data_IF_578342128720
#
_entry.id   IF_578342128720
#
_cell.length_a   1.000
_cell.length_b   1.000
_cell.length_c   1.000
_cell.angle_alpha   90.00
_cell.angle_beta   90.00
_cell.angle_gamma   90.00
#
_symmetry.space_group_name_H-M   'P 1'
#
loop_
_entity.id
_entity.type
_entity.pdbx_description
1 polymer ?
#
# COMPACT_ATOMS: atom_id res chain seq x y z
N UNK A 1 -29.45 -24.36 28.05
CA UNK A 1 -29.13 -25.43 29.13
C UNK A 1 -27.83 -26.40 28.89
N UNK A 2 -27.22 -26.66 28.03
CA UNK A 2 -25.97 -27.67 27.34
C UNK A 2 -25.18 -26.74 28.28
N UNK A 3 -25.14 -25.78 27.82
CA UNK A 3 -23.15 -24.75 28.17
C UNK A 3 -22.89 -24.90 29.91
N UNK A 4 -24.08 -24.69 30.46
CA UNK A 4 -23.30 -24.73 32.37
C UNK A 4 -22.96 -25.68 32.14
N UNK A 5 -23.45 -26.92 31.84
CA UNK A 5 -23.01 -28.20 32.35
C UNK A 5 -21.15 -28.67 31.89
N UNK A 6 -21.11 -28.02 30.77
CA UNK A 6 -19.49 -28.05 29.74
C UNK A 6 -18.72 -27.68 30.66
N UNK A 7 -17.30 -28.36 30.78
CA UNK A 7 -16.00 -28.05 30.90
C UNK A 7 -16.00 -26.80 30.64
N UNK A 8 -15.96 -26.43 29.41
CA UNK A 8 -15.80 -24.73 28.85
C UNK A 8 -16.31 -23.55 29.81
N UNK A 9 -17.53 -24.08 30.40
CA UNK A 9 -18.10 -23.26 31.02
C UNK A 9 -17.25 -23.07 33.09
N UNK A 10 -16.20 -23.59 32.83
CA UNK A 10 -15.70 -23.40 34.32
C UNK A 10 -14.45 -22.34 34.32
N UNK A 11 -14.57 -21.31 35.25
CA UNK A 11 -14.17 -20.15 34.77
C UNK A 11 -12.85 -19.83 36.83
N UNK A 12 -12.35 -20.78 36.53
CA UNK A 12 -10.68 -21.24 37.61
C UNK A 12 -9.93 -20.24 36.77
N UNK A 13 -8.89 -20.05 37.36
CA UNK A 13 -7.81 -19.54 36.60
C UNK A 13 -6.41 -20.20 36.97
N UNK A 14 -5.54 -20.22 36.51
CA UNK A 14 -4.18 -20.86 36.79
C UNK A 14 -3.29 -19.76 37.41
N UNK A 15 -2.22 -20.32 37.99
CA UNK A 15 -1.55 -19.22 38.53
C UNK A 15 -1.26 -17.79 37.79
N UNK A 16 -0.96 -17.92 36.55
CA UNK A 16 -0.31 -16.26 35.54
C UNK A 16 -2.04 -16.15 34.90
N UNK A 17 -3.23 -16.63 35.63
CA UNK A 17 -4.21 -15.52 35.47
C UNK A 17 -5.10 -15.81 34.30
N UNK A 18 -4.74 -17.53 33.71
CA UNK A 18 -5.13 -17.89 32.12
C UNK A 18 -6.52 -18.77 33.21
N UNK A 19 -7.17 -18.82 32.27
CA UNK A 19 -8.05 -19.89 32.61
C UNK A 19 -8.25 -21.72 32.04
N UNK A 20 -8.47 -22.23 33.31
CA UNK A 20 -7.58 -23.61 33.59
C UNK A 20 -8.17 -24.52 32.29
N UNK A 21 -9.79 -23.81 31.61
CA UNK A 21 -10.20 -24.59 30.32
C UNK A 21 -9.42 -24.38 29.66
N UNK A 22 -8.37 -23.67 29.31
CA UNK A 22 -7.46 -22.46 28.38
C UNK A 22 -6.15 -23.24 28.28
N UNK A 23 -6.14 -24.54 29.30
CA UNK A 23 -4.87 -25.67 29.66
C UNK A 23 -5.62 -26.63 29.23
N UNK A 24 -6.59 -26.89 28.41
CA UNK A 24 -7.42 -28.49 28.25
C UNK A 24 -6.98 -28.80 26.73
N UNK A 25 -5.83 -30.10 26.73
CA UNK A 25 -5.41 -30.60 25.70
C UNK A 25 -6.59 -31.61 24.98
N UNK A 26 -6.99 -32.02 25.84
CA UNK A 26 -7.68 -33.37 25.68
C UNK A 26 -8.87 -33.95 26.61
N UNK A 27 -9.64 -34.71 26.04
CA UNK A 27 -10.04 -35.92 27.45
C UNK A 27 -9.69 -37.38 26.84
N UNK A 28 -9.32 -38.37 27.33
CA UNK A 28 -9.20 -39.29 27.12
C UNK A 28 -9.91 -40.34 27.05
N UNK A 29 -9.57 -41.59 26.47
CA UNK A 29 -10.27 -42.72 26.51
C UNK A 29 -10.37 -43.95 27.97
N UNK A 30 -11.05 -44.58 28.09
CA UNK A 30 -11.15 -45.08 29.36
C UNK A 30 -9.60 -46.27 30.04
N UNK A 31 -8.58 -46.13 28.87
CA UNK A 31 -7.41 -46.56 28.60
C UNK A 31 -6.56 -46.07 29.54
N UNK A 32 -6.67 -44.21 29.09
CA UNK A 32 -6.14 -43.10 29.23
C UNK A 32 -4.72 -43.36 27.93
N UNK A 33 -4.47 -44.29 27.09
CA UNK A 33 -3.96 -43.79 26.12
C UNK A 33 -4.06 -42.51 24.80
N UNK A 34 -5.58 -42.56 24.43
CA UNK A 34 -6.14 -41.44 23.02
C UNK A 34 -6.42 -40.80 23.40
N UNK A 35 -6.03 -38.95 22.80
CA UNK A 35 -7.33 -38.36 23.38
C UNK A 35 -8.89 -38.07 22.37
N UNK A 36 -9.76 -38.64 22.76
CA UNK A 36 -11.08 -38.77 22.32
C UNK A 36 -12.34 -37.48 21.68
N UNK A 37 -12.05 -36.47 22.97
CA UNK A 37 -12.38 -35.28 22.83
C UNK A 37 -11.51 -33.80 22.58
N UNK A 38 -11.34 -33.09 22.13
CA UNK A 38 -10.57 -31.94 21.95
C UNK A 38 -11.06 -30.91 22.50
N UNK A 39 -12.53 -30.92 22.48
CA UNK A 39 -13.18 -29.38 22.50
C UNK A 39 -14.11 -29.39 24.42
N UNK A 40 -13.49 -28.49 24.91
CA UNK A 40 -14.11 -28.44 26.62
C UNK A 40 -15.53 -28.22 26.21
N UNK A 41 -15.71 -28.17 25.19
CA UNK A 41 -17.45 -27.48 25.13
C UNK A 41 -18.36 -29.20 25.28
N UNK A 42 -17.40 -30.06 24.93
CA UNK A 42 -18.16 -31.60 24.68
C UNK A 42 -17.88 -32.51 26.00
N UNK A 43 -17.05 -32.20 27.00
CA UNK A 43 -16.65 -32.36 28.10
C UNK A 43 -17.29 -31.97 28.84
N UNK A 44 -18.64 -33.02 29.90
CA UNK A 44 -19.13 -32.32 31.06
C UNK A 44 -18.61 -32.13 32.48
N UNK A 45 -18.66 -30.99 33.22
CA UNK A 45 -18.46 -31.14 34.40
C UNK A 45 -18.35 -32.41 35.35
N UNK A 46 -19.70 -33.24 35.21
CA UNK A 46 -19.68 -34.14 36.18
C UNK A 46 -19.27 -35.42 36.09
N UNK A 47 -18.75 -35.76 34.77
CA UNK A 47 -17.95 -36.71 34.34
C UNK A 47 -16.48 -37.04 35.53
N UNK A 48 -16.64 -38.48 35.68
CA UNK A 48 -14.93 -39.17 35.48
C UNK A 48 -13.94 -39.04 34.75
N UNK A 49 -14.48 -38.60 33.79
CA UNK A 49 -13.65 -38.33 32.41
C UNK A 49 -11.66 -37.66 32.87
N UNK A 50 -10.89 -38.81 32.51
CA UNK A 50 -9.58 -37.91 32.65
C UNK A 50 -9.39 -37.24 31.33
N UNK A 51 -9.09 -35.74 32.26
CA UNK A 51 -8.32 -35.09 30.79
C UNK A 51 -6.56 -34.58 30.86
N UNK A 52 -6.38 -34.73 29.67
CA UNK A 52 -5.42 -34.16 29.70
C UNK A 52 -4.80 -32.66 29.68
N UNK A 53 -3.79 -32.03 30.37
CA UNK A 53 -4.00 -30.40 30.29
C UNK A 53 -2.43 -30.17 30.20
N UNK A 54 -2.62 -29.14 29.56
CA UNK A 54 -0.73 -28.21 30.15
C UNK A 54 -1.12 -27.34 30.82
N UNK A 55 0.27 -27.30 31.60
CA UNK A 55 0.70 -26.44 32.37
C UNK A 55 1.22 -25.24 32.07
N UNK A 56 0.31 -23.33 32.23
CA UNK A 56 0.53 -22.74 31.90
C UNK A 56 1.96 -21.92 32.66
N UNK A 57 2.48 -22.45 33.33
CA UNK A 57 3.46 -22.37 34.62
C UNK A 57 4.57 -23.02 34.17
N UNK A 58 4.66 -24.47 33.92
CA UNK A 58 6.05 -25.58 33.49
C UNK A 58 5.87 -25.84 32.84
N UNK A 59 4.64 -25.72 31.33
CA UNK A 59 4.59 -26.89 30.35
C UNK A 59 4.61 -28.22 30.39
N UNK A 60 4.66 -28.63 31.93
CA UNK A 60 4.30 -30.15 31.19
C UNK A 60 2.60 -30.47 31.35
N UNK A 61 2.80 -31.70 30.20
CA UNK A 61 1.21 -32.22 30.66
C UNK A 61 1.00 -33.03 31.71
N UNK A 62 -0.19 -33.19 32.03
CA UNK A 62 -0.36 -33.99 32.91
C UNK A 62 -1.96 -34.63 32.88
N UNK A 63 -2.04 -35.28 33.45
CA UNK A 63 -3.97 -36.31 33.27
C UNK A 63 -4.29 -35.74 34.77
N UNK A 64 -5.32 -35.59 34.54
CA UNK A 64 -6.10 -35.32 36.03
C UNK A 64 -7.97 -35.51 35.82
N UNK A 65 -8.61 -35.85 36.91
CA UNK A 65 -10.25 -36.12 36.50
C UNK A 65 -10.64 -34.84 35.97
N UNK A 66 -11.56 -34.75 35.62
CA UNK A 66 -12.11 -33.31 35.23
C UNK A 66 -12.81 -32.68 36.79
N UNK A 67 -13.24 -33.85 37.14
CA UNK A 67 -13.78 -33.69 38.70
C UNK A 67 -12.80 -32.87 39.59
N UNK A 68 -11.81 -33.51 39.69
CA UNK A 68 -10.74 -32.98 40.36
C UNK A 68 -10.33 -31.71 40.30
N UNK A 69 -10.57 -31.30 39.28
CA UNK A 69 -9.86 -30.02 38.86
C UNK A 69 -10.72 -29.03 39.19
N UNK A 70 -12.28 -29.34 39.37
CA UNK A 70 -13.22 -28.74 39.03
C UNK A 70 -13.55 -28.63 41.21
N UNK A 71 -13.60 -29.52 41.98
CA UNK A 71 -13.86 -29.74 43.06
C UNK A 71 -12.67 -29.83 44.38
N UNK A 72 -11.71 -30.11 44.00
CA UNK A 72 -10.50 -30.39 44.72
C UNK A 72 -9.62 -28.97 44.41
N UNK A 73 -9.77 -28.34 43.76
CA UNK A 73 -9.14 -27.19 42.97
C UNK A 73 -7.91 -28.10 42.47
N UNK A 74 -7.74 -28.77 42.41
CA UNK A 74 -5.86 -29.46 41.71
C UNK A 74 -5.29 -29.39 40.36
N UNK A 75 -3.98 -29.19 40.68
CA UNK A 75 -3.77 -28.73 39.52
C UNK A 75 -2.22 -29.24 39.24
N UNK A 76 -2.07 -28.57 38.39
CA UNK A 76 -0.60 -29.18 38.11
C UNK A 76 0.11 -29.71 39.10
N UNK A 77 0.49 -30.90 38.98
CA UNK A 77 1.07 -31.44 40.29
C UNK A 77 2.67 -31.46 40.18
N UNK A 78 3.47 -31.03 39.11
CA UNK A 78 4.73 -30.97 38.78
C UNK A 78 4.82 -29.28 39.32
N UNK A 79 3.70 -28.44 39.94
CA UNK A 79 4.27 -27.17 40.63
C UNK A 79 3.64 -27.08 41.53
N UNK A 80 3.10 -28.34 42.34
CA UNK A 80 2.98 -28.00 43.85
C UNK A 80 4.55 -28.76 44.25
N UNK A 81 5.21 -29.79 43.81
CA UNK A 81 6.67 -30.14 44.44
C UNK A 81 7.46 -29.13 44.16
N UNK A 82 7.64 -28.16 43.24
CA UNK A 82 8.83 -27.40 42.78
C UNK A 82 8.83 -25.87 42.51
N UNK A 83 9.84 -25.37 43.44
CA UNK A 83 10.30 -24.27 43.19
C UNK A 83 10.45 -23.52 41.78
N UNK A 84 10.50 -22.23 41.35
CA UNK A 84 9.72 -21.93 39.85
C UNK A 84 11.01 -22.42 38.57
N UNK A 85 11.41 -23.54 39.07
CA UNK A 85 12.27 -24.20 37.65
C UNK A 85 13.01 -25.43 37.96
N UNK A 86 12.23 -26.30 37.02
CA UNK A 86 12.98 -27.93 37.53
C UNK A 86 14.32 -27.87 37.96
N UNK A 87 14.80 -28.11 39.01
CA UNK A 87 16.16 -28.07 38.75
C UNK A 87 16.17 -29.38 38.57
N UNK A 88 15.89 -30.07 37.92
CA UNK A 88 16.10 -31.60 37.80
C UNK A 88 15.64 -31.70 36.15
N UNK A 89 15.65 -30.41 35.39
CA UNK A 89 15.51 -30.48 33.89
C UNK A 89 16.75 -31.72 33.27
N UNK A 90 17.47 -31.64 33.37
CA UNK A 90 18.68 -32.64 32.51
C UNK A 90 18.03 -33.77 33.05
N UNK A 91 17.44 -34.61 33.74
CA UNK A 91 17.44 -36.14 34.20
C UNK A 91 15.49 -36.55 34.02
N UNK A 92 14.96 -35.03 34.09
CA UNK A 92 13.04 -36.04 34.01
C UNK A 92 12.75 -36.22 32.62
N UNK A 93 12.64 -37.47 32.53
CA UNK A 93 12.21 -38.42 31.47
C UNK A 93 11.24 -37.98 30.68
N UNK A 94 10.17 -37.40 31.16
CA UNK A 94 9.05 -36.59 31.06
C UNK A 94 9.04 -35.38 29.92
N UNK A 95 10.12 -34.29 30.74
CA UNK A 95 10.73 -32.87 29.80
C UNK A 95 11.41 -33.58 28.80
N UNK A 96 12.10 -34.74 29.08
CA UNK A 96 13.48 -35.30 27.49
C UNK A 96 11.84 -36.14 26.49
N UNK A 97 10.90 -36.41 26.99
CA UNK A 97 9.99 -37.44 26.14
C UNK A 97 9.14 -36.18 25.16
N UNK A 98 9.30 -34.82 25.93
CA UNK A 98 8.87 -33.68 24.69
C UNK A 98 9.69 -33.46 23.77
N UNK A 99 11.25 -34.10 24.12
CA UNK A 99 12.08 -34.16 22.72
C UNK A 99 12.14 -34.46 21.43
N UNK A 100 11.43 -35.81 21.54
CA UNK A 100 10.88 -36.58 20.62
C UNK A 100 9.93 -35.32 19.30
N UNK A 101 10.72 -34.24 18.64
CA UNK A 101 9.79 -33.27 18.49
C UNK A 101 8.70 -33.41 17.08
N UNK A 102 8.40 -34.60 16.59
CA UNK A 102 8.18 -34.10 14.76
C UNK A 102 6.60 -33.81 14.80
N UNK A 103 5.77 -34.63 16.20
CA UNK A 103 3.95 -34.55 16.18
C UNK A 103 3.74 -33.74 16.95
N UNK A 104 4.84 -33.50 17.95
CA UNK A 104 4.42 -32.39 19.32
C UNK A 104 4.19 -30.81 19.04
N UNK A 105 5.41 -30.73 18.10
CA UNK A 105 5.56 -29.30 17.15
C UNK A 105 4.14 -28.49 16.20
N UNK A 106 3.86 -29.93 15.40
CA UNK A 106 2.65 -29.42 14.50
C UNK A 106 1.11 -28.65 15.10
N UNK A 107 0.87 -29.24 16.84
CA UNK A 107 -0.59 -28.56 17.42
C UNK A 107 0.21 -27.54 18.21
N UNK A 108 1.90 -27.32 18.67
CA UNK A 108 1.76 -26.07 19.89
C UNK A 108 2.33 -24.84 18.69
N UNK A 109 2.82 -25.56 17.25
CA UNK A 109 2.82 -24.07 16.87
C UNK A 109 1.43 -23.26 16.38
N UNK A 110 0.28 -23.81 15.91
CA UNK A 110 -0.72 -23.60 15.64
C UNK A 110 -1.53 -22.94 16.86
N UNK A 111 -1.38 -23.33 18.14
CA UNK A 111 -1.49 -23.09 19.60
C UNK A 111 -0.77 -21.80 19.72
N UNK A 112 0.88 -21.46 19.53
CA UNK A 112 1.25 -20.06 19.61
C UNK A 112 0.87 -19.90 19.01
N UNK A 113 0.98 -19.85 17.31
CA UNK A 113 -0.06 -18.88 16.66
C UNK A 113 -1.00 -18.15 17.13
N UNK A 114 -2.06 -18.63 17.29
CA UNK A 114 -3.77 -18.80 17.83
C UNK A 114 -3.44 -17.68 19.22
N UNK A 115 -2.35 -18.15 20.43
CA UNK A 115 -1.94 -17.43 22.04
C UNK A 115 -1.28 -16.06 21.34
N UNK A 116 -0.62 -15.87 20.26
CA UNK A 116 0.10 -14.61 19.71
C UNK A 116 -1.20 -13.60 18.86
N UNK A 117 -2.42 -14.38 18.55
CA UNK A 117 -2.92 -13.57 17.68
C UNK A 117 -3.12 -13.81 16.24
N UNK A 118 -1.92 -14.47 15.82
CA UNK A 118 -1.54 -14.74 14.59
C UNK A 118 -1.93 -15.90 13.95
N UNK A 119 -2.47 -15.83 12.32
CA UNK A 119 -3.15 -16.45 11.59
C UNK A 119 -1.92 -17.36 10.64
N UNK A 120 -1.73 -18.91 10.79
CA UNK A 120 -0.73 -19.26 10.54
C UNK A 120 -1.27 -20.60 9.37
N UNK A 121 -0.80 -20.84 8.19
CA UNK A 121 -1.10 -22.16 7.37
C UNK A 121 -0.70 -23.37 7.35
N UNK A 122 0.61 -23.00 7.71
CA UNK A 122 1.95 -24.29 7.69
C UNK A 122 2.94 -23.99 8.90
N UNK A 123 4.15 -24.28 9.08
CA UNK A 123 5.24 -24.39 9.46
C UNK A 123 6.03 -25.24 8.99
N UNK A 124 7.33 -25.31 8.84
CA UNK A 124 7.84 -26.18 8.44
C UNK A 124 9.40 -25.69 9.34
N UNK A 125 10.07 -27.46 9.64
CA UNK A 125 10.78 -27.35 10.70
C UNK A 125 12.16 -27.56 9.52
N UNK A 126 13.25 -26.77 9.60
CA UNK A 126 14.88 -27.28 9.17
C UNK A 126 15.54 -27.52 10.61
N UNK A 127 15.94 -28.25 10.86
CA UNK A 127 16.63 -29.03 11.88
C UNK A 127 18.69 -29.24 11.54
N UNK A 128 19.45 -28.71 12.37
CA UNK A 128 20.14 -29.87 13.26
C UNK A 128 19.37 -30.05 14.46
N UNK A 129 19.41 -31.40 14.52
CA UNK A 129 19.02 -31.71 15.89
C UNK A 129 19.97 -32.11 17.02
N UNK A 130 21.19 -31.42 17.02
CA UNK A 130 22.27 -31.95 17.83
C UNK A 130 22.83 -30.84 18.21
N UNK A 131 22.62 -29.81 17.95
CA UNK A 131 22.91 -28.29 18.33
C UNK A 131 21.73 -27.47 18.98
N UNK A 132 22.35 -27.04 19.99
CA UNK A 132 21.26 -25.88 21.02
C UNK A 132 20.06 -26.28 21.73
N UNK A 133 20.50 -26.63 22.87
CA UNK A 133 19.23 -26.46 23.88
C UNK A 133 19.73 -25.38 24.52
N UNK A 134 20.53 -24.77 24.22
CA UNK A 134 20.93 -23.39 25.13
C UNK A 134 20.99 -22.00 24.39
N UNK A 135 20.72 -21.99 23.45
CA UNK A 135 20.43 -20.34 22.69
C UNK A 135 18.70 -19.97 22.52
N UNK A 136 18.60 -18.81 22.88
CA UNK A 136 17.20 -18.15 23.14
C UNK A 136 16.16 -17.84 21.26
N UNK A 137 17.30 -17.72 20.34
CA UNK A 137 17.32 -17.36 19.09
C UNK A 137 16.98 -18.59 18.09
N UNK A 138 16.09 -19.56 18.22
CA UNK A 138 15.66 -20.26 16.78
C UNK A 138 14.86 -19.63 15.28
N UNK A 139 15.07 -20.33 14.46
CA UNK A 139 14.99 -19.25 13.45
C UNK A 139 13.89 -21.30 12.78
N UNK A 140 12.80 -20.50 12.50
CA UNK A 140 11.37 -21.70 11.83
C UNK A 140 11.00 -20.59 10.37
N UNK A 141 10.63 -21.74 9.60
CA UNK A 141 9.98 -21.85 8.60
C UNK A 141 8.44 -21.20 8.60
N UNK A 142 7.78 -20.15 8.35
CA UNK A 142 6.27 -20.24 8.60
C UNK A 142 5.13 -19.87 6.71
N UNK A 143 4.70 -20.28 6.88
CA UNK A 143 3.39 -19.94 5.73
C UNK A 143 2.24 -19.26 6.77
N UNK A 144 2.34 -17.83 6.19
CA UNK A 144 1.41 -16.64 6.63
C UNK A 144 -0.36 -17.39 5.94
N UNK A 145 -1.14 -17.53 7.03
CA UNK A 145 -2.50 -17.88 6.56
C UNK A 145 -2.87 -16.46 5.64
N UNK A 146 -2.81 -15.12 6.03
CA UNK A 146 -3.34 -14.19 5.39
C UNK A 146 -2.72 -14.51 3.85
N UNK A 147 -1.51 -13.95 3.42
CA UNK A 147 -0.84 -13.51 2.52
C UNK A 147 -0.61 -14.92 1.86
N UNK A 148 0.05 -16.29 2.33
CA UNK A 148 0.36 -17.79 2.14
C UNK A 148 1.66 -17.53 1.21
N UNK A 149 2.30 -16.21 1.73
CA UNK A 149 4.45 -16.33 1.79
C UNK A 149 4.49 -17.27 2.54
N UNK A 150 6.05 -18.03 2.53
CA UNK A 150 6.94 -18.58 3.24
C UNK A 150 7.62 -17.58 3.43
N UNK A 151 8.27 -17.60 4.39
CA UNK A 151 9.46 -16.92 5.70
C UNK A 151 9.80 -17.62 6.44
N UNK A 152 10.98 -17.21 6.60
CA UNK A 152 12.17 -17.50 7.67
C UNK A 152 11.63 -16.57 8.86
N UNK A 153 11.51 -16.72 9.97
CA UNK A 153 10.98 -15.93 10.76
C UNK A 153 12.05 -16.53 12.44
N UNK A 154 12.81 -15.42 13.24
CA UNK A 154 13.21 -15.84 14.75
C UNK A 154 12.47 -15.86 16.01
N UNK A 155 11.97 -16.42 16.50
CA UNK A 155 11.42 -16.91 17.65
C UNK A 155 11.40 -15.50 18.12
N UNK A 156 12.71 -14.80 18.42
CA UNK A 156 12.57 -13.24 19.07
C UNK A 156 11.78 -12.34 18.86
N UNK A 157 11.39 -12.29 17.37
CA UNK A 157 10.52 -11.62 16.82
C UNK A 157 9.23 -11.40 16.68
N UNK A 158 8.80 -13.05 16.89
CA UNK A 158 7.42 -13.11 17.52
C UNK A 158 7.04 -12.73 19.09
N UNK A 159 8.33 -13.04 19.79
CA UNK A 159 7.75 -12.30 21.23
C UNK A 159 7.87 -10.72 21.61
N UNK A 160 8.36 -10.27 20.09
CA UNK A 160 7.70 -8.60 20.22
C UNK A 160 6.86 -8.13 19.55
N UNK A 161 6.46 -9.29 19.17
CA UNK A 161 4.79 -9.05 18.29
C UNK A 161 5.06 -8.82 16.82
N UNK A 162 6.05 -9.25 16.32
CA UNK A 162 6.33 -8.84 14.70
C UNK A 162 6.18 -10.34 14.39
N UNK A 163 5.13 -10.18 13.01
CA UNK A 163 4.53 -11.63 12.18
C UNK A 163 5.43 -10.92 10.69
N UNK A 164 4.40 -11.98 9.98
CA UNK A 164 4.76 -12.17 8.66
C UNK A 164 5.36 -10.65 8.17
N UNK A 165 6.54 -10.60 7.15
CA UNK A 165 7.36 -9.83 6.40
C UNK A 165 6.61 -8.97 5.31
N UNK A 166 5.84 -10.35 4.32
CA UNK A 166 5.62 -9.48 3.70
C UNK A 166 3.58 -9.12 3.88
N UNK A 167 3.34 -9.57 5.09
CA UNK A 167 1.95 -8.65 5.31
C UNK A 167 2.76 -7.53 6.41
N UNK A 168 3.35 -7.12 7.14
CA UNK A 168 3.56 -6.18 7.69
C UNK A 168 4.29 -4.81 7.07
N UNK A 169 5.48 -5.52 6.33
CA UNK A 169 6.56 -4.67 5.39
C UNK A 169 5.74 -4.33 4.36
N UNK A 170 5.72 -2.92 3.38
CA UNK A 170 5.28 -2.86 2.18
C UNK A 170 6.34 -2.82 1.37
N UNK A 171 7.62 -2.64 1.61
CA UNK A 171 8.54 -2.93 0.74
C UNK A 171 9.07 -4.54 0.60
N UNK A 172 8.27 -5.36 1.40
CA UNK A 172 9.04 -6.88 1.02
C UNK A 172 7.74 -7.60 0.11
N UNK A 173 8.34 -8.06 -0.89
CA UNK A 173 7.86 -8.59 -2.48
C UNK A 173 8.43 -9.99 -2.73
N UNK A 174 7.49 -11.03 -2.95
CA UNK A 174 8.58 -12.19 -3.21
C UNK A 174 8.46 -12.51 -4.61
N UNK A 175 8.44 -11.35 -5.61
CA UNK A 175 8.87 -11.42 -6.81
C UNK A 175 8.31 -12.29 -8.13
N UNK A 176 7.71 -12.95 -6.96
CA UNK A 176 6.67 -14.35 -8.10
C UNK A 176 5.46 -13.52 -9.12
N UNK A 177 5.75 -13.07 -10.37
CA UNK A 177 4.74 -12.68 -11.34
C UNK A 177 3.29 -13.33 -10.79
N UNK A 178 2.86 -13.80 -10.13
CA UNK A 178 1.82 -14.45 -9.93
C UNK A 178 0.71 -14.28 -8.74
N UNK A 179 2.01 -13.55 -7.85
CA UNK A 179 1.29 -13.15 -6.55
C UNK A 179 0.34 -11.70 -6.41
N UNK A 180 -0.79 -12.05 -6.38
CA UNK A 180 -1.82 -10.69 -6.51
C UNK A 180 -1.61 -9.45 -5.42
N UNK A 181 -1.15 -10.19 -4.43
CA UNK A 181 -0.71 -9.30 -3.03
C UNK A 181 0.44 -8.54 -3.35
N UNK A 182 1.88 -8.74 -3.98
CA UNK A 182 2.98 -8.48 -4.25
C UNK A 182 2.69 -7.47 -5.44
N UNK A 183 2.02 -8.11 -6.24
CA UNK A 183 1.79 -7.47 -7.74
C UNK A 183 1.16 -5.59 -6.77
N UNK A 184 0.26 -5.91 -6.54
CA UNK A 184 -0.70 -4.94 -6.07
C UNK A 184 0.10 -3.86 -5.19
N UNK A 185 1.40 -4.00 -4.38
CA UNK A 185 2.36 -3.69 -3.90
C UNK A 185 4.18 -3.18 -4.68
N UNK A 186 3.33 -3.54 -5.75
CA UNK A 186 4.51 -3.30 -6.73
C UNK A 186 4.19 -1.91 -7.39
N UNK A 187 5.62 -1.68 -8.57
CA UNK A 187 4.95 -0.79 -9.60
C UNK A 187 4.47 -0.98 -10.48
N UNK A 188 3.98 -2.33 -10.87
CA UNK A 188 3.24 -3.05 -12.03
C UNK A 188 2.17 -2.32 -11.86
N UNK A 189 1.19 -2.30 -10.30
CA UNK A 189 0.03 -2.00 -9.94
C UNK A 189 0.11 -0.03 -9.99
N UNK A 190 0.44 0.78 -10.45
CA UNK A 190 0.97 1.95 -10.66
C UNK A 190 -0.30 2.02 -11.81
N UNK A 191 -1.59 3.35 -11.51
CA UNK A 191 -2.16 2.80 -12.71
C UNK A 191 -2.15 4.43 -13.71
N UNK A 192 -1.23 4.86 -13.45
CA UNK A 192 -1.38 6.14 -14.77
C UNK A 192 -0.89 5.33 -15.27
N UNK A 193 -0.93 6.25 -16.93
CA UNK A 193 -0.55 6.28 -18.18
C UNK A 193 0.15 7.38 -18.53
N UNK A 194 0.42 6.84 -20.06
CA UNK A 194 1.43 8.05 -20.75
C UNK A 194 0.60 8.99 -21.64
N UNK A 195 0.90 9.69 -22.47
CA UNK A 195 -0.09 10.28 -23.55
C UNK A 195 -0.59 9.70 -24.49
N UNK A 196 0.42 8.67 -24.63
CA UNK A 196 -0.32 7.53 -25.94
C UNK A 196 -0.88 6.25 -24.97
N UNK A 197 -1.57 6.40 -24.21
CA UNK A 197 -2.29 5.27 -23.33
C UNK A 197 -1.23 3.92 -22.91
N UNK A 198 -0.14 3.89 -22.73
CA UNK A 198 0.56 3.03 -22.05
C UNK A 198 0.50 3.48 -20.99
N UNK A 199 0.46 2.39 -20.06
CA UNK A 199 0.70 2.31 -18.41
C UNK A 199 2.40 2.41 -18.12
N UNK A 200 2.35 3.12 -17.45
CA UNK A 200 4.14 4.58 -17.22
C UNK A 200 5.15 2.81 -17.16
N UNK A 201 4.45 2.08 -16.12
CA UNK A 201 4.93 0.39 -16.12
C UNK A 201 5.95 -0.15 -16.74
N UNK A 202 5.18 -0.25 -18.11
CA UNK A 202 5.85 -0.39 -19.61
C UNK A 202 6.33 0.21 -20.32
N UNK A 203 6.66 1.43 -19.70
CA UNK A 203 8.27 2.10 -20.27
C UNK A 203 9.46 1.58 -19.89
N UNK A 204 9.18 0.97 -18.21
CA UNK A 204 10.70 0.55 -17.90
C UNK A 204 11.78 0.01 -18.47
N UNK A 205 12.49 0.43 -18.38
CA UNK A 205 13.90 -0.61 -18.34
C UNK A 205 14.70 -0.92 -17.68
N UNK A 206 14.41 -0.54 -16.51
CA UNK A 206 15.29 -1.21 -15.20
C UNK A 206 15.48 0.09 -14.26
N UNK A 207 16.06 -0.30 -12.92
CA UNK A 207 16.32 0.31 -11.81
C UNK A 207 17.94 0.57 -12.10
N UNK A 208 18.39 2.24 -11.83
CA UNK A 208 19.43 2.65 -12.10
C UNK A 208 20.46 2.49 -11.45
N UNK A 209 21.60 1.61 -11.01
CA UNK A 209 22.30 1.66 -10.41
C UNK A 209 23.65 2.60 -9.98
N UNK A 210 23.31 3.85 -9.32
CA UNK A 210 24.37 4.68 -9.20
C UNK A 210 25.45 4.76 -9.07
N UNK A 211 25.68 3.59 -7.87
CA UNK A 211 27.16 3.33 -7.80
C UNK A 211 28.14 2.37 -8.73
N UNK A 212 27.36 1.83 -9.59
CA UNK A 212 27.65 1.18 -10.93
C UNK A 212 27.74 1.30 -11.85
N UNK A 213 26.96 2.84 -11.58
CA UNK A 213 26.63 3.38 -13.13
C UNK A 213 25.67 3.01 -14.27
N UNK A 214 25.09 1.48 -13.97
CA UNK A 214 23.88 0.63 -14.85
C UNK A 214 22.90 0.25 -14.90
N UNK A 215 22.19 0.16 -15.56
CA UNK A 215 20.89 -0.72 -15.32
C UNK A 215 21.06 -1.57 -14.71
N UNK A 216 20.16 -1.75 -14.35
CA UNK A 216 19.76 -3.10 -13.51
C UNK A 216 18.64 -3.84 -13.65
N UNK A 217 18.35 -4.77 -15.22
CA UNK A 217 17.28 -4.98 -15.70
C UNK A 217 16.25 -5.99 -14.14
N UNK A 218 15.26 -4.78 -14.14
CA UNK A 218 14.30 -5.88 -13.49
C UNK A 218 12.98 -5.47 -13.67
N UNK A 219 11.57 -6.61 -13.45
CA UNK A 219 10.42 -6.16 -13.68
C UNK A 219 9.43 -5.42 -12.80
N UNK A 220 8.68 -4.46 -13.39
CA UNK A 220 7.69 -3.68 -12.30
C UNK A 220 6.92 -4.19 -11.04
N UNK A 221 6.78 -5.56 -11.39
CA UNK A 221 6.43 -6.32 -10.14
C UNK A 221 7.85 -6.26 -9.07
N UNK A 222 8.98 -6.54 -8.98
CA UNK A 222 9.69 -6.85 -8.52
C UNK A 222 10.12 -5.51 -7.54
N UNK A 223 9.26 -4.48 -8.19
CA UNK A 223 10.35 -3.22 -8.01
C UNK A 223 8.74 -2.59 -6.50
N UNK A 224 9.18 -2.51 -5.18
CA UNK A 224 7.96 -1.94 -4.14
C UNK A 224 7.69 -0.94 -4.63
N UNK A 225 6.14 -0.49 -4.72
CA UNK A 225 5.79 1.23 -4.29
C UNK A 225 6.39 2.56 -3.36
N UNK A 226 6.88 1.60 -2.41
CA UNK A 226 7.36 2.20 -0.85
C UNK A 226 9.15 2.62 -0.85
N UNK A 227 9.38 2.05 -2.25
CA UNK A 227 11.42 2.24 -2.76
C UNK A 227 11.04 3.84 -3.22
N UNK A 228 11.01 4.61 -2.46
CA UNK A 228 10.68 6.26 -2.87
C UNK A 228 11.78 6.98 -3.49
N UNK A 229 13.12 6.26 -3.21
CA UNK A 229 14.29 6.55 -3.58
C UNK A 229 14.86 6.05 -4.69
N UNK A 230 14.30 4.68 -4.80
CA UNK A 230 14.97 4.04 -6.05
C UNK A 230 14.66 4.73 -7.53
N UNK A 231 16.01 5.13 -7.91
CA UNK A 231 15.63 5.62 -9.59
C UNK A 231 15.68 4.83 -10.79
N UNK A 232 14.63 4.97 -11.06
CA UNK A 232 13.94 4.38 -12.55
C UNK A 232 14.65 4.82 -14.11
N UNK A 233 15.18 3.85 -15.06
CA UNK A 233 15.01 4.46 -15.78
C UNK A 233 13.60 3.90 -16.86
N UNK A 234 13.75 4.91 -17.51
CA UNK A 234 12.46 4.81 -18.45
C UNK A 234 12.98 4.98 -20.29
N UNK A 235 12.18 4.79 -20.69
CA UNK A 235 12.61 5.27 -22.10
C UNK A 235 10.79 5.43 -22.82
N UNK A 236 10.86 7.00 -22.73
CA UNK A 236 9.45 7.83 -23.34
C UNK A 236 8.92 7.28 -24.58
N UNK A 237 7.59 6.51 -24.61
CA UNK A 237 6.76 5.90 -25.51
C UNK A 237 6.39 7.06 -26.67
N UNK A 238 6.55 8.56 -26.60
CA UNK A 238 6.42 9.46 -27.54
C UNK A 238 8.02 9.85 -27.86
N UNK A 239 8.94 10.77 -27.61
CA UNK A 239 10.02 10.99 -28.24
C UNK A 239 11.31 9.90 -28.21
N UNK A 240 10.85 8.89 -27.73
CA UNK A 240 11.68 7.22 -28.11
C UNK A 240 13.23 7.48 -26.96
N UNK A 241 13.21 9.00 -25.94
CA UNK A 241 14.50 8.98 -25.19
C UNK A 241 14.17 8.43 -24.13
N UNK A 242 15.44 8.06 -23.43
CA UNK A 242 15.62 7.81 -22.13
C UNK A 242 15.98 9.05 -20.83
N UNK A 243 14.93 8.45 -19.97
CA UNK A 243 14.95 9.66 -18.95
C UNK A 243 14.98 8.77 -17.35
N UNK A 244 15.85 9.32 -16.83
CA UNK A 244 15.82 8.86 -15.11
C UNK A 244 14.30 9.43 -14.47
N UNK A 245 13.86 9.27 -13.19
CA UNK A 245 13.25 9.81 -12.32
C UNK A 245 13.38 8.76 -10.76
N UNK A 246 13.15 9.43 -10.08
CA UNK A 246 13.06 8.06 -8.46
C UNK A 246 11.43 8.05 -8.69
N UNK A 247 11.16 6.68 -7.37
CA UNK A 247 10.06 6.52 -8.23
C UNK A 247 8.98 7.49 -7.18
N UNK A 248 9.60 8.00 -5.85
CA UNK A 248 8.47 9.07 -5.69
C UNK A 248 8.43 10.02 -6.72
N UNK A 249 9.12 10.69 -7.52
CA UNK A 249 8.85 11.39 -8.47
C UNK A 249 7.48 11.01 -9.24
N UNK A 250 7.92 10.16 -9.79
CA UNK A 250 6.78 9.15 -10.20
C UNK A 250 5.34 8.87 -9.85
N UNK A 251 5.35 8.16 -8.68
CA UNK A 251 4.31 7.90 -7.81
C UNK A 251 3.45 8.90 -7.50
N UNK A 252 4.38 9.64 -6.63
CA UNK A 252 3.75 10.50 -5.21
C UNK A 252 3.51 12.24 -6.49
N UNK A 253 4.15 12.68 -7.25
CA UNK A 253 4.76 13.89 -7.78
C UNK A 253 3.85 13.43 -9.14
N UNK A 254 3.93 12.53 -9.59
CA UNK A 254 3.11 12.41 -11.39
C UNK A 254 4.05 12.60 -12.12
N UNK A 255 5.42 13.18 -12.18
CA UNK A 255 6.26 13.48 -13.32
C UNK A 255 6.31 12.48 -14.32
N UNK A 256 6.91 13.00 -15.21
CA UNK A 256 7.39 11.84 -16.10
C UNK A 256 8.13 12.58 -17.71
N UNK A 257 8.17 12.04 -18.53
CA UNK A 257 8.94 12.95 -19.57
C UNK A 257 9.26 14.17 -19.43
N UNK A 258 9.84 15.30 -19.72
CA UNK A 258 9.89 16.52 -20.13
C UNK A 258 8.84 17.02 -21.45
N UNK A 259 9.40 15.91 -22.13
CA UNK A 259 8.68 16.06 -23.59
C UNK A 259 7.18 16.16 -23.38
N UNK A 260 6.57 15.45 -21.98
CA UNK A 260 5.49 15.13 -21.89
C UNK A 260 4.59 15.84 -21.42
N UNK A 261 5.74 16.63 -20.17
CA UNK A 261 4.63 17.72 -19.51
C UNK A 261 4.83 19.07 -19.99
N UNK A 262 5.63 19.70 -21.34
CA UNK A 262 5.09 20.97 -21.98
C UNK A 262 4.50 20.34 -23.10
N UNK A 263 3.75 19.08 -22.98
CA UNK A 263 3.36 18.41 -23.98
C UNK A 263 2.13 19.87 -24.98
N UNK A 264 1.08 20.08 -24.54
CA UNK A 264 0.36 20.84 -24.31
C UNK A 264 0.78 22.00 -25.14
N UNK A 265 1.29 22.94 -24.12
CA UNK A 265 2.59 24.15 -24.97
C UNK A 265 3.01 23.73 -25.90
N UNK A 266 3.70 22.96 -26.22
CA UNK A 266 4.61 21.88 -27.64
C UNK A 266 3.41 22.05 -28.71
N UNK A 267 2.81 21.36 -28.46
CA UNK A 267 1.54 21.42 -29.50
C UNK A 267 0.37 22.58 -29.76
N UNK A 268 0.45 23.41 -28.81
CA UNK A 268 -0.40 24.50 -29.20
C UNK A 268 0.81 25.41 -29.54
N UNK A 269 2.27 25.60 -29.58
CA UNK A 269 3.11 26.44 -30.03
C UNK A 269 3.82 26.11 -31.30
N UNK A 270 3.88 24.83 -31.55
CA UNK A 270 3.77 24.51 -33.03
C UNK A 270 2.97 24.65 -33.72
N UNK A 271 1.67 24.38 -33.39
CA UNK A 271 0.33 25.12 -34.34
C UNK A 271 0.38 26.39 -34.60
N UNK A 272 0.43 27.09 -33.64
CA UNK A 272 0.48 28.21 -34.26
C UNK A 272 1.82 28.99 -34.85
N UNK A 273 3.01 28.60 -34.83
CA UNK A 273 4.00 28.64 -35.50
C UNK A 273 3.59 28.52 -37.02
N UNK A 274 3.39 27.22 -37.12
CA UNK A 274 2.49 26.85 -38.88
C UNK A 274 1.43 27.76 -39.48
N UNK A 275 0.83 28.06 -38.31
CA UNK A 275 -0.47 28.95 -38.69
C UNK A 275 -0.41 30.16 -38.57
N UNK A 276 0.82 30.82 -38.05
CA UNK A 276 0.93 32.40 -37.80
C UNK A 276 2.47 32.67 -38.06
N UNK A 277 2.77 32.38 -38.91
CA UNK A 277 4.49 32.42 -38.98
C UNK A 277 4.81 33.47 -39.25
N UNK A 278 4.30 34.68 -39.29
CA UNK A 278 4.58 36.00 -39.39
C UNK A 278 4.22 37.07 -38.04
N UNK A 279 3.71 36.23 -37.13
CA UNK A 279 3.64 37.02 -35.96
C UNK A 279 4.17 36.34 -34.94
N UNK A 280 4.37 37.54 -34.03
CA UNK A 280 5.48 37.56 -33.01
C UNK A 280 4.45 37.21 -31.75
N UNK A 281 4.81 35.66 -31.70
CA UNK A 281 3.81 34.84 -30.30
C UNK A 281 4.97 34.73 -29.16
N UNK A 282 4.50 35.16 -28.00
CA UNK A 282 5.51 34.80 -27.13
C UNK A 282 4.68 34.02 -25.61
N UNK A 283 5.63 33.44 -25.36
CA UNK A 283 5.55 32.35 -24.19
C UNK A 283 6.05 32.59 -22.93
N UNK A 284 4.85 31.87 -21.91
CA UNK A 284 5.13 32.64 -20.26
C UNK A 284 5.02 33.91 -19.93
N UNK A 285 4.36 34.50 -21.24
CA UNK A 285 4.11 36.11 -20.88
C UNK A 285 4.10 36.80 -19.91
N UNK A 286 5.01 37.44 -19.48
CA UNK A 286 4.56 38.63 -17.89
C UNK A 286 5.42 39.80 -18.27
N UNK A 287 4.68 40.61 -17.94
CA UNK A 287 5.27 42.69 -18.26
C UNK A 287 4.71 43.22 -17.31
N UNK A 288 5.13 44.33 -16.87
CA UNK A 288 4.96 44.98 -15.86
C UNK A 288 3.72 45.30 -15.57
N UNK A 289 2.68 45.10 -16.51
CA UNK A 289 1.31 45.15 -15.87
C UNK A 289 0.91 43.99 -15.61
N UNK A 290 1.63 42.64 -15.73
CA UNK A 290 0.78 41.85 -15.75
C UNK A 290 1.09 41.17 -14.03
N UNK A 291 1.68 42.00 -13.19
CA UNK A 291 1.61 41.80 -11.80
C UNK A 291 2.50 40.47 -11.19
N UNK A 292 3.29 39.98 -11.81
CA UNK A 292 4.28 38.97 -11.54
C UNK A 292 2.88 37.60 -12.38
N UNK A 293 2.38 37.86 -12.84
CA UNK A 293 1.62 36.88 -13.60
C UNK A 293 1.60 36.30 -14.67
N UNK A 294 1.90 35.16 -14.94
CA UNK A 294 2.53 34.34 -16.27
C UNK A 294 1.02 34.04 -16.75
N UNK A 295 1.09 34.45 -18.36
CA UNK A 295 0.01 34.12 -19.39
C UNK A 295 0.93 32.93 -20.06
N UNK A 296 0.47 31.34 -20.91
CA UNK A 296 1.13 30.43 -21.18
C UNK A 296 1.84 31.23 -23.12
N UNK A 297 0.38 32.18 -23.19
CA UNK A 297 0.69 32.75 -24.54
C UNK A 297 0.25 34.25 -24.90
N UNK A 298 1.05 34.98 -25.74
CA UNK A 298 0.39 36.38 -26.16
C UNK A 298 0.84 36.43 -27.23
N UNK A 299 -0.01 37.52 -27.78
CA UNK A 299 0.32 37.70 -29.42
C UNK A 299 -0.25 39.38 -28.67
N UNK A 300 1.08 40.11 -29.32
CA UNK A 300 1.47 41.32 -28.93
C UNK A 300 0.17 42.29 -29.93
N UNK A 301 0.92 42.02 -31.26
CA UNK A 301 -0.56 42.80 -31.84
C UNK A 301 -1.62 42.96 -31.77
N UNK A 302 -2.25 41.74 -31.45
CA UNK A 302 -3.26 41.51 -31.35
C UNK A 302 -3.91 41.77 -30.02
N UNK A 303 -3.65 41.79 -28.52
CA UNK A 303 -3.70 42.68 -27.55
C UNK A 303 -4.07 41.26 -27.09
N UNK A 304 -3.93 39.83 -27.27
CA UNK A 304 -4.11 38.92 -26.75
C UNK A 304 -3.31 37.93 -26.14
N UNK A 305 -4.07 37.50 -25.07
CA UNK A 305 -3.10 36.38 -23.98
C UNK A 305 -3.98 35.38 -24.28
N UNK A 306 -3.13 34.36 -24.18
CA UNK A 306 -4.16 32.59 -24.06
C UNK A 306 -3.29 31.91 -23.14
N UNK A 307 -4.44 31.13 -22.29
CA UNK A 307 -4.30 30.49 -20.85
C UNK A 307 -4.77 28.90 -21.67
N UNK A 308 -3.85 27.96 -20.92
CA UNK A 308 -4.06 26.58 -20.84
C UNK A 308 -4.64 26.09 -20.09
N UNK A 309 -5.86 25.93 -19.28
CA UNK A 309 -6.37 25.48 -17.94
C UNK A 309 -6.31 23.98 -18.02
N UNK A 310 -5.74 23.62 -16.88
CA UNK A 310 -6.19 22.14 -16.23
C UNK A 310 -6.80 21.48 -15.69
N UNK A 311 -7.35 20.20 -15.25
CA UNK A 311 -8.65 20.06 -14.58
C UNK A 311 -8.54 20.63 -12.84
N UNK A 312 -7.74 21.40 -12.55
CA UNK A 312 -7.59 21.85 -11.43
C UNK A 312 -8.37 22.93 -11.32
N UNK A 313 -8.92 23.62 -12.50
CA UNK A 313 -9.87 24.85 -12.50
C UNK A 313 -11.31 24.26 -12.25
N UNK A 314 -11.94 23.24 -12.15
CA UNK A 314 -13.25 22.37 -12.16
C UNK A 314 -13.04 21.73 -10.99
N UNK A 315 -11.83 21.04 -10.25
CA UNK A 315 -12.52 19.47 -9.36
C UNK A 315 -11.72 19.94 -8.78
N UNK A 316 -11.44 19.76 -7.46
CA UNK A 316 -10.54 19.45 -6.25
C UNK A 316 -10.03 18.14 -6.09
N UNK A 317 -9.18 18.67 -6.67
CA UNK A 317 -7.75 17.39 -6.78
C UNK A 317 -7.24 16.95 -5.47
N UNK A 318 -7.50 15.59 -5.04
CA UNK A 318 -6.76 15.28 -3.97
C UNK A 318 -5.56 15.73 -3.04
N UNK A 319 -4.51 16.54 -3.43
CA UNK A 319 -3.46 17.78 -3.09
C UNK A 319 -2.96 19.19 -3.83
N UNK A 320 -4.10 19.38 -4.27
CA UNK A 320 -4.23 20.60 -5.03
C UNK A 320 -4.63 21.76 -4.54
N UNK A 321 -4.31 22.84 -4.60
CA UNK A 321 -4.69 24.44 -4.13
C UNK A 321 -6.21 24.12 -4.39
N UNK A 322 -6.77 25.04 -3.30
CA UNK A 322 -7.86 25.07 -3.06
C UNK A 322 -8.56 25.83 -4.64
N UNK A 323 -9.60 25.10 -5.22
CA UNK A 323 -10.44 25.41 -6.35
C UNK A 323 -10.71 26.96 -6.29
N UNK A 324 -11.30 27.46 -4.88
CA UNK A 324 -12.09 28.45 -4.61
C UNK A 324 -10.27 29.88 -4.99
N UNK A 325 -9.38 29.70 -4.20
CA UNK A 325 -8.29 30.03 -4.75
C UNK A 325 -7.63 29.84 -6.02
N UNK A 326 -7.68 29.34 -6.51
CA UNK A 326 -7.43 29.57 -8.22
C UNK A 326 -8.51 29.76 -9.08
N UNK A 327 -9.79 29.77 -8.80
CA UNK A 327 -10.59 30.36 -9.79
C UNK A 327 -10.68 32.19 -9.07
N UNK A 328 -10.06 32.36 -7.91
CA UNK A 328 -9.61 33.77 -7.64
C UNK A 328 -8.34 34.06 -8.20
N UNK A 329 -7.42 33.65 -8.66
CA UNK A 329 -5.98 34.27 -9.39
C UNK A 329 -6.36 34.11 -11.16
N UNK A 330 -7.40 33.36 -11.61
CA UNK A 330 -8.23 33.84 -12.98
C UNK A 330 -8.82 34.48 -12.92
N UNK A 331 -9.67 34.86 -11.86
CA UNK A 331 -10.84 36.26 -12.08
C UNK A 331 -9.71 37.27 -12.11
N UNK A 332 -8.36 36.82 -11.19
CA UNK A 332 -7.59 38.48 -10.92
C UNK A 332 -6.56 38.95 -12.34
N UNK A 333 -6.50 37.48 -13.02
CA UNK A 333 -5.57 37.10 -14.81
C UNK A 333 -6.19 38.16 -15.59
N UNK A 334 -7.50 37.58 -15.35
CA UNK A 334 -8.96 38.27 -16.48
C UNK A 334 -9.34 39.93 -16.19
N UNK A 335 -9.10 40.06 -15.29
CA UNK A 335 -9.01 41.49 -14.78
C UNK A 335 -7.94 42.29 -15.41
N UNK A 336 -7.19 42.04 -14.85
CA UNK A 336 -5.69 43.02 -14.89
C UNK A 336 -5.68 42.78 -16.76
N UNK A 337 -5.64 41.83 -17.24
CA UNK A 337 -5.62 41.88 -19.05
C UNK A 337 -6.70 42.79 -19.30
N UNK A 338 -7.71 42.96 -18.90
CA UNK A 338 -8.40 43.32 -19.15
C UNK A 338 -8.41 45.14 -19.24
N UNK A 339 -8.04 45.69 -17.99
CA UNK A 339 -7.31 47.02 -17.90
C UNK A 339 -6.18 47.28 -18.47
N UNK A 340 -5.62 46.58 -18.85
CA UNK A 340 -4.69 46.66 -19.86
C UNK A 340 -5.34 46.47 -21.80
N UNK A 341 -6.45 46.35 -21.86
CA UNK A 341 -7.08 45.90 -23.38
C UNK A 341 -6.02 44.47 -23.79
N UNK A 342 -6.42 44.01 -23.18
CA UNK A 342 -5.83 42.48 -23.33
C UNK A 342 -7.50 41.29 -23.93
N UNK A 343 -7.94 40.89 -24.78
CA UNK A 343 -8.56 39.94 -24.63
C UNK A 343 -7.93 38.58 -24.55
N UNK A 344 -8.77 38.13 -23.78
CA UNK A 344 -8.25 36.18 -22.57
C UNK A 344 -8.97 35.32 -23.55
N UNK A 345 -8.14 34.53 -24.30
CA UNK A 345 -8.95 32.69 -25.00
C UNK A 345 -8.07 31.90 -23.43
N UNK A 346 -9.51 31.20 -23.29
CA UNK A 346 -9.32 29.93 -22.43
C UNK A 346 -9.10 28.81 -22.56
N UNK A 347 -8.24 27.57 -23.05
CA UNK A 347 -8.58 26.77 -23.44
C UNK A 347 -7.98 25.15 -22.76
N UNK A 348 -8.58 24.27 -22.98
CA UNK A 348 -8.84 23.17 -21.72
C UNK A 348 -7.44 22.03 -22.52
N UNK A 349 -6.80 22.28 -21.59
CA UNK A 349 -5.73 21.33 -21.79
C UNK A 349 -5.74 19.86 -22.13
N UNK A 350 -7.03 19.03 -21.95
CA UNK A 350 -7.46 17.98 -22.17
C UNK A 350 -7.85 18.40 -23.61
N UNK A 351 -8.14 19.07 -24.09
CA UNK A 351 -8.90 18.94 -25.37
C UNK A 351 -7.69 18.99 -26.57
N UNK A 352 -6.71 19.71 -26.32
CA UNK A 352 -5.58 20.31 -27.30
C UNK A 352 -4.46 18.79 -27.05
N UNK A 353 -4.38 17.76 -25.77
CA UNK A 353 -3.85 16.97 -25.81
C UNK A 353 -4.28 15.40 -26.41
N UNK A 354 -5.57 15.46 -26.59
CA UNK A 354 -6.37 14.44 -27.19
C UNK A 354 -6.79 14.70 -28.28
N UNK A 355 -6.51 15.87 -28.78
CA UNK A 355 -7.33 16.47 -30.27
C UNK A 355 -8.68 15.97 -30.47
N UNK A 356 -9.21 16.51 -29.02
CA UNK A 356 -10.80 16.44 -29.52
C UNK A 356 -11.71 17.88 -29.47
N UNK A 357 -12.83 17.70 -29.45
CA UNK A 357 -13.54 19.09 -29.52
C UNK A 357 -13.54 19.96 -30.45
N UNK A 358 -12.96 19.27 -31.85
CA UNK A 358 -12.49 20.60 -32.94
C UNK A 358 -11.38 22.33 -32.18
N UNK A 359 -10.55 21.67 -31.51
CA UNK A 359 -9.93 23.11 -30.45
C UNK A 359 -9.04 23.48 -31.72
N UNK A 360 -8.76 23.15 -32.38
CA UNK A 360 -7.96 23.76 -33.34
C UNK A 360 -8.62 24.73 -34.03
N UNK A 361 -9.65 24.59 -34.81
CA UNK A 361 -11.03 25.16 -35.26
C UNK A 361 -11.50 26.12 -34.31
N UNK A 362 -12.23 26.12 -33.34
CA UNK A 362 -12.74 26.85 -32.03
C UNK A 362 -11.65 28.08 -31.93
N UNK A 363 -10.09 27.72 -31.71
CA UNK A 363 -9.16 28.47 -31.26
C UNK A 363 -8.55 29.63 -32.40
N UNK A 364 -8.50 28.82 -33.85
CA UNK A 364 -8.49 30.05 -34.86
C UNK A 364 -9.68 30.86 -34.68
N UNK A 365 -11.50 30.52 -34.55
CA UNK A 365 -11.84 31.51 -34.60
C UNK A 365 -11.68 32.47 -33.75
N UNK A 366 -11.84 32.02 -32.22
CA UNK A 366 -11.60 33.03 -31.17
C UNK A 366 -10.81 34.04 -31.67
N UNK A 367 -9.30 33.66 -32.03
CA UNK A 367 -8.06 34.54 -32.73
C UNK A 367 -8.49 35.56 -33.45
N UNK A 368 -9.47 35.15 -34.57
CA UNK A 368 -9.79 36.19 -35.79
C UNK A 368 -11.13 36.93 -34.99
N UNK A 369 -11.73 36.56 -33.87
CA UNK A 369 -12.42 37.54 -33.47
C UNK A 369 -11.99 38.57 -32.43
N UNK A 370 -11.39 38.20 -32.03
CA UNK A 370 -10.01 39.36 -31.06
C UNK A 370 -9.42 40.20 -31.56
N UNK A 371 -9.99 41.17 -32.25
CA UNK A 371 -9.02 42.59 -32.69
C UNK A 371 -8.74 43.75 -31.89
N UNK A 372 -7.34 44.17 -31.81
CA UNK A 372 -7.26 45.45 -30.92
C UNK A 372 -8.22 46.33 -30.65
N UNK A 373 -8.60 46.79 -31.67
CA UNK A 373 -9.67 47.87 -32.09
C UNK A 373 -11.27 47.30 -31.27
N UNK A 374 -11.16 46.46 -30.71
CA UNK A 374 -12.58 46.15 -30.59
C UNK A 374 -12.41 45.91 -28.81
N UNK A 375 -13.64 45.92 -28.29
CA UNK A 375 -13.79 45.46 -26.53
C UNK A 375 -13.30 44.54 -26.50
N UNK A 376 -12.78 44.26 -25.15
CA UNK A 376 -11.84 43.43 -25.21
C UNK A 376 -12.60 41.96 -24.25
N UNK A 377 -12.30 40.52 -24.37
CA UNK A 377 -13.43 39.81 -24.50
C UNK A 377 -12.52 38.45 -23.63
N UNK A 378 -13.65 37.53 -23.14
CA UNK A 378 -13.02 36.56 -22.57
C UNK A 378 -13.80 35.42 -23.29
N UNK A 379 -12.51 34.68 -23.71
CA UNK A 379 -13.21 33.56 -24.47
C UNK A 379 -13.27 32.22 -23.92
N UNK A 380 -13.77 31.27 -23.45
CA UNK A 380 -13.73 30.40 -22.91
C UNK A 380 -13.71 28.84 -23.47
N UNK A 381 -12.80 27.95 -24.27
CA UNK A 381 -13.02 26.84 -25.41
C UNK A 381 -13.15 25.64 -24.26
N UNK A 382 -14.09 25.19 -23.54
CA UNK A 382 -14.24 24.17 -22.98
C UNK A 382 -15.61 23.19 -22.94
N UNK A 383 -15.73 22.68 -23.24
CA UNK A 383 -16.84 21.49 -23.65
C UNK A 383 -18.33 21.55 -22.60
N UNK A 384 -18.82 22.47 -23.01
CA UNK A 384 -20.74 22.40 -22.66
C UNK A 384 -21.31 23.71 -23.36
N UNK A 385 -22.34 22.44 -24.36
CA UNK A 385 -22.97 23.12 -24.95
C UNK A 385 -23.40 24.66 -25.03
N UNK A 386 -22.79 25.18 -26.17
CA UNK A 386 -23.28 26.08 -26.88
C UNK A 386 -23.56 27.52 -26.14
N UNK A 387 -22.58 27.98 -25.16
CA UNK A 387 -22.60 29.26 -24.53
C UNK A 387 -21.29 29.79 -24.61
N UNK A 388 -21.08 30.96 -25.88
CA UNK A 388 -20.33 32.09 -25.70
C UNK A 388 -20.49 32.17 -25.06
N UNK A 389 -19.83 32.80 -23.80
CA UNK A 389 -20.32 34.13 -22.25
C UNK A 389 -19.49 34.75 -23.09
N UNK A 390 -19.93 35.74 -23.95
CA UNK A 390 -19.77 37.19 -23.87
C UNK A 390 -20.15 38.06 -22.73
N UNK A 391 -19.76 37.53 -21.34
CA UNK A 391 -19.61 38.41 -20.17
C UNK A 391 -18.91 39.60 -20.73
N UNK A 392 -19.43 40.69 -21.63
CA UNK A 392 -18.67 42.17 -21.22
C UNK A 392 -18.93 42.51 -19.74
N UNK A 393 -17.52 42.67 -19.10
CA UNK A 393 -17.97 42.99 -18.32
C UNK A 393 -17.60 44.39 -18.46
N UNK A 394 -18.94 45.59 -17.67
CA UNK A 394 -19.31 46.57 -17.88
C UNK A 394 -18.44 47.39 -17.06
#
# INVERSE_FOLDING_TARGET
MKLKKSFASFEQLTKRKNKKTDCFVGALDSKQENIVETDPRNVSKKNNLVARFICDVCYHTFDLKVESVIENEEWCPYCKELKPTCKKAANCEECNKHTTLYHYLKDQEKKLAYYLGIKVKTVFVSIDPRESLLKRDKTYVFQCYDCLHVFELNTIFLVRGKWCPYCEDPSKLCYEKDCRLCIKRSFASYPYETSKHKLKYQCLQGVYDNVQNKIVSTKAYQIPLSSTDTVLQFRCDKCHENFQLTLNKVVNHHKWCQCCLHLTETILYDWFKKKFKKQNILREFNDLWTQNKYYDFCFPEKKLVIELDGPHHFIEVKNGKNPAKTQENDRYKDKIAFENNHSIIRVLQQDVIKNRNNWQQQLMEAINFCKPNNNSHRIMLYDNNNEVYNNELK
#
